data_IF_455304188377
#
_entry.id   IF_455304188377
#
_cell.length_a   1.000
_cell.length_b   1.000
_cell.length_c   1.000
_cell.angle_alpha   90.00
_cell.angle_beta   90.00
_cell.angle_gamma   90.00
#
_symmetry.space_group_name_H-M   'P 1'
#
loop_
_entity.id
_entity.type
_entity.pdbx_description
1 polymer ?
#
# COMPACT_ATOMS: atom_id res chain seq x y z
N UNK A 1 -8.02 -5.25 -14.33
CA UNK A 1 -6.89 -6.54 -13.92
C UNK A 1 -7.41 -7.70 -14.66
N UNK A 2 -6.53 -8.37 -15.60
CA UNK A 2 -6.75 -9.34 -15.58
C UNK A 2 -5.72 -10.41 -15.18
N UNK A 3 -6.59 -11.61 -14.83
CA UNK A 3 -5.90 -12.52 -13.81
C UNK A 3 -5.62 -13.65 -14.96
N UNK A 4 -4.18 -13.88 -15.51
CA UNK A 4 -3.86 -14.47 -16.62
C UNK A 4 -2.55 -14.78 -16.08
N UNK A 5 -1.86 -16.08 -16.58
CA UNK A 5 -0.67 -16.46 -16.07
C UNK A 5 -0.54 -16.44 -14.71
N UNK A 6 -1.39 -17.16 -13.89
CA UNK A 6 -1.44 -17.19 -12.59
C UNK A 6 -1.46 -18.67 -11.99
N UNK A 7 -0.32 -19.26 -11.72
CA UNK A 7 -0.50 -20.38 -11.22
C UNK A 7 -1.29 -20.58 -9.64
N UNK A 8 -1.99 -21.66 -9.33
CA UNK A 8 -2.48 -22.05 -8.41
C UNK A 8 -1.24 -21.88 -7.14
N UNK A 9 -1.80 -21.56 -5.72
CA UNK A 9 -0.75 -21.16 -4.76
C UNK A 9 -0.93 -20.46 -3.45
N UNK A 10 -0.43 -21.00 -2.70
CA UNK A 10 -0.77 -20.26 -1.43
C UNK A 10 0.57 -19.66 -0.92
N UNK A 11 0.51 -18.48 -0.30
CA UNK A 11 1.46 -18.04 0.44
C UNK A 11 1.36 -17.49 1.28
N UNK A 12 2.46 -17.81 2.58
CA UNK A 12 2.40 -17.38 3.53
C UNK A 12 3.55 -16.29 4.11
N UNK A 13 2.78 -15.31 3.80
CA UNK A 13 4.04 -13.95 4.20
C UNK A 13 5.09 -13.80 5.39
N UNK A 14 4.49 -14.52 6.34
CA UNK A 14 5.35 -14.64 7.17
C UNK A 14 7.02 -14.96 6.34
N UNK A 15 6.94 -15.77 5.52
CA UNK A 15 7.90 -16.51 4.85
C UNK A 15 8.66 -15.46 3.67
N UNK A 16 8.12 -14.74 3.24
CA UNK A 16 8.16 -13.87 2.04
C UNK A 16 8.95 -12.74 2.85
N UNK A 17 10.31 -12.35 2.01
CA UNK A 17 11.43 -11.37 2.01
C UNK A 17 10.50 -9.87 2.97
N UNK A 18 11.23 -9.81 3.56
CA UNK A 18 10.68 -8.40 4.12
C UNK A 18 12.18 -7.36 4.07
N UNK A 19 11.22 -6.04 2.40
CA UNK A 19 12.11 -5.07 2.27
C UNK A 19 11.75 -3.80 3.04
N UNK A 20 13.09 -2.87 2.99
CA UNK A 20 12.56 -1.42 4.23
C UNK A 20 13.02 -0.43 3.21
N UNK A 21 11.78 0.42 3.49
CA UNK A 21 11.29 1.82 2.66
C UNK A 21 11.20 2.80 3.14
N UNK A 22 12.74 3.74 3.33
CA UNK A 22 12.21 4.99 4.26
C UNK A 22 11.55 5.90 3.62
N UNK A 23 10.31 6.73 4.27
CA UNK A 23 9.59 7.68 3.92
C UNK A 23 10.75 8.79 4.36
N UNK A 24 10.21 9.84 4.06
CA UNK A 24 10.94 11.31 4.49
C UNK A 24 10.90 11.36 5.87
N UNK A 25 10.19 10.66 6.40
CA UNK A 25 9.82 10.15 8.11
C UNK A 25 9.56 8.56 8.11
N UNK A 26 9.57 8.22 8.57
CA UNK A 26 9.58 6.70 9.29
C UNK A 26 9.44 5.83 8.04
N UNK A 27 9.15 4.67 8.45
CA UNK A 27 10.37 3.33 7.63
C UNK A 27 8.64 2.69 7.15
N UNK A 28 8.46 2.03 5.61
CA UNK A 28 8.09 1.14 5.29
C UNK A 28 8.36 -0.10 5.44
N UNK A 29 7.98 -1.26 5.71
CA UNK A 29 8.61 -2.68 5.16
C UNK A 29 7.33 -3.34 4.55
N UNK A 30 7.80 -3.84 3.44
CA UNK A 30 7.16 -4.70 2.40
C UNK A 30 7.49 -5.72 2.21
N UNK A 31 6.60 -6.88 2.22
CA UNK A 31 6.44 -8.26 1.74
C UNK A 31 5.93 -8.07 0.10
N UNK A 32 6.84 -8.68 -0.92
CA UNK A 32 6.00 -8.77 -2.26
C UNK A 32 5.89 -9.76 -2.86
N UNK A 33 4.85 -10.13 -3.28
CA UNK A 33 4.77 -10.85 -4.95
C UNK A 33 4.19 -10.51 -5.93
N UNK A 34 4.49 -11.06 -7.09
CA UNK A 34 4.09 -10.71 -7.82
C UNK A 34 3.90 -12.22 -8.55
N UNK A 35 2.08 -11.75 -9.44
CA UNK A 35 1.65 -12.52 -10.23
C UNK A 35 1.47 -12.36 -11.69
N UNK A 36 1.89 -12.81 -12.57
CA UNK A 36 1.86 -12.65 -13.84
C UNK A 36 2.05 -10.86 -14.00
N UNK A 37 1.42 -9.58 -14.39
CA UNK A 37 1.30 -8.56 -14.39
C UNK A 37 0.95 -7.99 -13.50
N UNK A 38 0.21 -8.66 -11.95
CA UNK A 38 0.00 -7.97 -10.58
C UNK A 38 0.93 -7.94 -9.46
N UNK A 39 1.26 -6.82 -8.96
CA UNK A 39 1.97 -7.25 -7.48
C UNK A 39 1.24 -7.07 -6.55
N UNK A 40 1.14 -7.98 -5.92
CA UNK A 40 0.50 -7.60 -4.55
C UNK A 40 1.37 -7.97 -3.29
N UNK A 41 1.32 -6.67 -2.23
CA UNK A 41 1.94 -6.28 -1.09
C UNK A 41 1.76 -6.33 0.35
N UNK A 42 2.18 -6.83 1.02
CA UNK A 42 1.69 -6.65 2.81
C UNK A 42 2.50 -5.25 3.10
N UNK A 43 2.07 -4.51 3.93
CA UNK A 43 3.03 -3.22 4.05
C UNK A 43 2.77 -2.80 5.18
N UNK A 44 3.32 -2.43 5.69
CA UNK A 44 3.90 -2.16 7.17
C UNK A 44 4.25 -0.40 7.79
N UNK A 45 4.03 0.59 8.04
CA UNK A 45 4.23 1.82 8.11
C UNK A 45 4.67 1.81 9.51
N UNK A 46 5.82 2.02 9.99
CA UNK A 46 5.71 2.73 11.50
C UNK A 46 5.32 3.86 11.64
N UNK A 47 4.77 4.03 12.97
CA UNK A 47 4.16 5.29 13.40
C UNK A 47 5.08 6.62 12.95
N UNK A 48 4.41 7.92 12.35
CA UNK A 48 5.09 8.52 12.02
C UNK A 48 5.25 8.70 10.47
N UNK A 49 5.51 7.98 9.91
CA UNK A 49 5.72 7.85 8.56
C UNK A 49 4.87 8.40 7.73
N UNK A 50 5.61 9.29 6.83
CA UNK A 50 4.85 10.45 5.64
C UNK A 50 6.09 9.93 4.82
N UNK A 51 5.17 9.07 3.24
CA UNK A 51 6.06 8.82 1.90
C UNK A 51 6.90 9.97 1.70
N UNK A 52 8.02 10.02 0.97
CA UNK A 52 9.13 10.90 0.07
C UNK A 52 8.48 11.06 -0.75
N UNK A 53 7.09 10.70 -1.63
CA UNK A 53 6.97 10.77 -2.98
C UNK A 53 5.28 11.08 -2.95
N UNK A 54 4.81 11.57 -4.06
CA UNK A 54 3.61 11.69 -4.53
C UNK A 54 3.87 10.20 -5.68
N UNK A 55 2.55 9.51 -5.31
CA UNK A 55 2.69 8.05 -6.16
C UNK A 55 1.47 8.86 -7.57
N UNK A 56 1.55 8.18 -8.44
CA UNK A 56 0.99 7.85 -9.61
C UNK A 56 0.47 6.77 -9.99
N UNK A 57 0.64 5.42 -9.14
CA UNK A 57 0.39 4.88 -9.61
C UNK A 57 -1.15 3.88 -9.48
N UNK A 58 -1.50 3.52 -10.03
CA UNK A 58 -2.84 2.92 -9.66
C UNK A 58 -2.55 1.88 -8.60
N UNK A 59 -3.96 1.73 -7.61
CA UNK A 59 -3.91 0.00 -6.51
C UNK A 59 -4.71 0.05 -5.99
N UNK A 60 -5.66 -0.74 -5.00
CA UNK A 60 -6.55 -1.26 -4.14
C UNK A 60 -5.62 -1.36 -2.93
N UNK A 61 -6.08 -0.42 -2.38
CA UNK A 61 -5.12 -0.62 -0.95
C UNK A 61 -6.16 -1.00 0.28
N UNK A 62 -6.51 -1.46 0.83
CA UNK A 62 -6.85 -2.21 2.13
C UNK A 62 -6.41 -1.85 3.43
N UNK A 63 -6.99 -1.19 4.02
CA UNK A 63 -6.30 -0.85 5.90
C UNK A 63 -6.74 -2.34 6.63
N UNK A 64 -6.11 -3.17 7.17
CA UNK A 64 -5.68 -3.95 7.82
C UNK A 64 -5.79 -4.33 9.03
N UNK A 65 -4.80 -2.64 9.82
CA UNK A 65 -4.80 -2.40 11.19
C UNK A 65 -4.17 -0.90 11.32
N UNK A 66 -5.08 -0.34 12.47
CA UNK A 66 -4.18 0.75 12.65
C UNK A 66 -4.49 2.05 11.34
N UNK A 67 -4.08 3.51 11.23
CA UNK A 67 -4.86 4.46 10.64
C UNK A 67 -3.81 4.60 8.98
N UNK A 68 -4.61 4.71 7.88
CA UNK A 68 -3.96 5.27 6.79
C UNK A 68 -4.47 6.54 6.70
N UNK A 69 -3.44 7.29 6.39
CA UNK A 69 -3.80 8.90 5.74
C UNK A 69 -3.64 9.20 4.51
N UNK A 70 -4.71 9.44 3.47
CA UNK A 70 -3.91 9.38 2.04
C UNK A 70 -4.66 10.68 1.74
N UNK A 71 -3.77 11.77 0.99
CA UNK A 71 -3.77 13.27 0.28
C UNK A 71 -3.65 13.06 -0.80
N UNK A 72 -4.96 13.37 -1.65
CA UNK A 72 -4.87 14.19 -3.13
C UNK A 72 -4.39 15.40 -3.24
N UNK A 73 -3.80 14.93 -4.53
CA UNK A 73 -2.71 15.92 -5.07
C UNK A 73 -3.94 17.69 -4.69
N UNK A 74 -5.14 17.43 -5.23
CA UNK A 74 -6.09 18.58 -5.19
C UNK A 74 -6.80 18.68 -3.38
N UNK A 75 -5.92 18.51 -2.79
CA UNK A 75 -6.20 18.66 -1.09
C UNK A 75 -6.84 17.85 -0.56
N UNK A 76 -7.58 16.74 -1.51
CA UNK A 76 -8.80 15.97 -0.46
C UNK A 76 -8.01 14.90 0.66
N UNK A 77 -8.73 15.12 1.65
CA UNK A 77 -7.92 14.00 2.50
C UNK A 77 -8.80 12.60 2.72
N UNK A 78 -8.37 11.74 3.31
CA UNK A 78 -9.06 10.16 3.20
C UNK A 78 -8.38 9.54 4.43
N UNK A 79 -9.25 9.28 5.25
CA UNK A 79 -8.64 8.54 7.09
C UNK A 79 -8.70 6.87 6.81
N UNK A 80 -8.33 5.72 6.44
CA UNK A 80 -8.43 4.85 6.55
C UNK A 80 -8.01 3.74 7.85
N UNK A 81 -9.32 3.00 8.31
CA UNK A 81 -9.07 2.61 9.34
C UNK A 81 -9.54 1.12 8.98
N UNK A 82 -9.37 -0.01 10.15
CA UNK A 82 -9.19 -1.56 9.71
C UNK A 82 -10.51 -1.86 8.96
N UNK A 83 -10.69 -2.31 8.05
CA UNK A 83 -11.62 -2.75 6.83
C UNK A 83 -11.88 -1.96 5.82
N UNK A 84 -11.83 -0.88 5.98
CA UNK A 84 -11.69 0.36 4.69
C UNK A 84 -10.56 0.56 3.81
N UNK A 85 -10.98 0.42 2.45
CA UNK A 85 -10.25 0.11 1.12
C UNK A 85 -10.49 1.47 0.59
N UNK A 86 -9.40 2.07 -0.80
CA UNK A 86 -9.66 2.47 -1.92
C UNK A 86 -9.31 2.02 -2.73
N UNK A 87 -9.42 2.61 -4.15
CA UNK A 87 -8.86 1.94 -5.50
C UNK A 87 -8.96 3.80 -6.35
N UNK A 88 -7.75 3.40 -7.46
CA UNK A 88 -7.10 4.65 -7.91
C UNK A 88 -6.69 4.41 -8.94
N UNK A 89 -6.66 4.74 -10.34
CA UNK A 89 -6.28 4.55 -11.57
C UNK A 89 -4.96 4.95 -12.09
N UNK A 90 -3.90 4.38 -12.67
CA UNK A 90 -2.63 4.95 -12.89
C UNK A 90 -3.11 6.03 -13.39
N UNK A 91 -2.38 7.13 -13.30
CA UNK A 91 -2.52 8.64 -13.34
C UNK A 91 -3.43 8.89 -13.45
N UNK A 92 -4.34 8.62 -12.59
CA UNK A 92 -5.93 9.26 -12.32
C UNK A 92 -5.81 10.68 -11.68
N UNK A 93 -5.09 10.31 -10.13
CA UNK A 93 -5.08 10.85 -9.30
C UNK A 93 -3.84 11.09 -7.95
N UNK A 94 -2.98 11.77 -8.70
CA UNK A 94 -1.35 11.26 -7.16
C UNK A 94 -1.97 11.83 -6.28
N UNK A 95 -1.30 10.89 -5.35
CA UNK A 95 -1.85 10.74 -4.07
C UNK A 95 0.08 10.86 -3.25
N UNK A 96 -0.91 10.73 -1.46
CA UNK A 96 0.75 10.30 -0.94
C UNK A 96 0.05 10.18 0.37
N UNK A 97 0.68 9.09 0.84
CA UNK A 97 0.28 8.36 2.20
C UNK A 97 0.91 8.61 3.57
N UNK A 98 0.69 8.58 4.70
CA UNK A 98 1.23 8.70 5.74
C UNK A 98 0.26 8.09 7.09
N UNK A 99 1.07 8.20 7.76
CA UNK A 99 0.18 7.32 9.26
C UNK A 99 0.97 7.97 10.62
N UNK A 100 0.03 8.37 11.64
CA UNK A 100 0.20 8.67 12.64
C UNK A 100 0.50 7.45 13.94
N UNK A 101 -0.10 6.61 13.61
CA UNK A 101 0.09 5.68 14.78
C UNK A 101 0.80 4.36 14.34
N UNK A 102 0.47 4.43 12.95
CA UNK A 102 1.32 3.18 12.30
C UNK A 102 0.34 2.44 11.32
N UNK A 103 0.23 1.64 10.64
CA UNK A 103 -1.04 0.90 9.54
C UNK A 103 -0.16 -0.18 9.22
N UNK A 104 -1.31 -1.21 9.06
CA UNK A 104 -0.67 -2.62 8.23
C UNK A 104 -1.56 -2.80 7.01
N UNK A 105 -1.12 -3.12 5.99
CA UNK A 105 -1.85 -2.55 4.90
C UNK A 105 -2.02 -3.79 3.88
N UNK A 106 -2.47 -4.46 3.07
CA UNK A 106 -2.72 -5.20 1.43
C UNK A 106 -3.18 -4.14 0.46
N UNK A 107 -1.95 -4.36 0.13
CA UNK A 107 -1.76 -3.50 -1.66
C UNK A 107 -1.84 -4.88 -2.69
N UNK A 108 -2.89 -4.10 -3.82
CA UNK A 108 -2.60 -5.09 -5.27
C UNK A 108 -2.44 -3.57 -6.19
N UNK A 109 -1.44 -4.09 -7.37
CA UNK A 109 -1.12 -3.39 -8.34
C UNK A 109 -0.49 -3.88 -9.68
#
# INVERSE_FOLDING_TARGET
>A
MQMSDISFGVTDWSKVERTEHKGETGMAYWRTQTFGGIRVRMVEYTPGYLADHWCSKGHIILCLEGELHTELADGRKFILTAGLSYQVADNAEPHRSRTRVGAKLFIVD
#
